data_IF_862259139570
#
_entry.id   IF_862259139570
#
_cell.length_a   1.000
_cell.length_b   1.000
_cell.length_c   1.000
_cell.angle_alpha   90.00
_cell.angle_beta   90.00
_cell.angle_gamma   90.00
#
_symmetry.space_group_name_H-M   'P 1'
#
loop_
_entity.id
_entity.type
_entity.pdbx_description
1 polymer ?
#
# COMPACT_ATOMS: atom_id res chain seq x y z
N UNK A 1 15.16 13.35 2.20
CA UNK A 1 14.70 14.06 0.67
C UNK A 1 13.41 13.85 0.58
N UNK A 2 13.23 12.24 0.90
CA UNK A 2 11.70 11.63 0.26
C UNK A 2 11.06 12.36 1.56
N UNK A 3 11.66 12.44 2.24
CA UNK A 3 10.38 13.05 3.54
C UNK A 3 10.20 14.18 3.24
N UNK A 4 11.14 15.21 2.92
CA UNK A 4 11.26 16.20 3.11
C UNK A 4 9.87 16.97 1.92
N UNK A 5 9.92 15.69 0.69
CA UNK A 5 9.22 16.34 -0.57
C UNK A 5 7.77 15.74 -0.46
N UNK A 6 7.45 14.51 0.40
CA UNK A 6 5.97 14.17 1.07
C UNK A 6 5.90 15.31 2.62
N UNK A 7 6.31 15.83 2.56
CA UNK A 7 5.86 16.72 3.98
C UNK A 7 5.07 17.80 3.75
N UNK A 8 5.21 18.32 2.67
CA UNK A 8 4.09 19.59 2.10
C UNK A 8 2.98 19.12 2.28
N UNK A 9 2.45 17.93 2.05
CA UNK A 9 0.97 17.37 2.32
C UNK A 9 0.65 16.96 3.30
N UNK A 10 1.52 17.08 4.41
CA UNK A 10 1.38 16.77 5.63
C UNK A 10 2.30 16.03 6.66
N UNK A 11 2.15 15.37 8.06
CA UNK A 11 3.27 14.99 8.44
C UNK A 11 2.84 13.48 8.26
N UNK A 12 3.91 12.81 8.24
CA UNK A 12 4.22 11.47 7.86
C UNK A 12 5.47 10.72 8.49
N UNK A 13 5.41 9.26 8.17
CA UNK A 13 6.11 8.70 8.38
C UNK A 13 6.43 7.66 7.27
N UNK A 14 8.08 7.81 6.59
CA UNK A 14 8.16 7.06 5.64
C UNK A 14 9.36 5.68 6.03
N UNK A 15 8.72 4.72 5.52
CA UNK A 15 9.19 3.09 5.61
C UNK A 15 9.58 2.59 4.66
N UNK A 16 10.40 1.55 4.87
CA UNK A 16 10.45 0.20 4.31
C UNK A 16 11.03 -0.30 4.81
N UNK A 17 11.33 -2.29 4.19
CA UNK A 17 12.24 -2.96 4.93
C UNK A 17 13.31 -2.72 5.34
N UNK A 18 13.48 -3.34 6.70
CA UNK A 18 15.29 -3.42 7.14
C UNK A 18 15.24 -1.85 6.99
N UNK A 19 14.90 -1.03 7.24
CA UNK A 19 14.82 0.67 7.39
C UNK A 19 16.13 0.72 8.42
N UNK A 20 15.81 0.10 9.65
CA UNK A 20 16.07 0.89 10.76
C UNK A 20 17.73 -0.10 11.20
N UNK A 21 17.77 -1.21 9.88
CA UNK A 21 19.22 -2.34 9.98
C UNK A 21 19.70 -1.89 8.94
N UNK A 22 19.88 -0.50 7.99
CA UNK A 22 20.11 -0.22 6.83
C UNK A 22 20.77 1.06 7.31
N UNK A 23 21.93 1.39 7.26
CA UNK A 23 22.23 2.91 7.21
C UNK A 23 22.13 3.50 5.41
N UNK A 24 21.36 2.93 4.98
CA UNK A 24 20.97 3.65 3.49
C UNK A 24 20.04 4.19 3.83
N UNK A 25 20.10 6.00 3.59
CA UNK A 25 19.10 6.99 3.14
C UNK A 25 18.25 6.47 2.41
N UNK A 26 18.51 5.41 1.24
CA UNK A 26 17.30 5.11 0.01
C UNK A 26 16.67 3.75 -0.05
N UNK A 27 15.92 3.62 -0.36
CA UNK A 27 14.87 2.11 0.13
C UNK A 27 15.97 1.53 -0.99
N UNK A 28 16.76 0.12 -1.02
CA UNK A 28 17.27 -0.52 -1.52
C UNK A 28 16.91 -1.47 -2.95
N UNK A 29 15.43 -1.69 -2.58
CA UNK A 29 14.58 -2.19 -3.75
C UNK A 29 13.78 -1.49 -4.14
N UNK A 30 14.15 0.10 -4.26
CA UNK A 30 13.44 1.58 -4.85
C UNK A 30 11.73 1.52 -4.23
N UNK A 31 11.50 1.18 -3.75
CA UNK A 31 10.06 1.11 -3.02
C UNK A 31 9.86 1.95 -1.68
N UNK A 32 9.68 2.63 -1.22
CA UNK A 32 8.73 3.28 0.16
C UNK A 32 7.33 3.47 0.31
N UNK A 33 7.04 3.51 1.71
CA UNK A 33 6.02 3.12 2.11
C UNK A 33 5.63 4.75 2.83
N UNK A 34 4.50 5.66 2.47
CA UNK A 34 4.19 6.53 3.19
C UNK A 34 3.03 6.35 3.77
N UNK A 35 3.29 6.43 4.72
CA UNK A 35 2.02 6.52 6.27
C UNK A 35 1.51 8.05 6.43
N UNK A 36 0.60 8.70 6.04
CA UNK A 36 0.23 9.93 6.50
C UNK A 36 -0.38 9.51 7.60
N UNK A 37 -1.14 10.90 7.94
CA UNK A 37 -1.49 10.89 9.77
C UNK A 37 -3.21 10.95 9.42
N UNK A 38 -3.26 11.76 8.50
CA UNK A 38 -4.50 12.48 8.17
C UNK A 38 -5.13 11.49 6.54
N UNK A 39 -6.13 11.62 6.69
CA UNK A 39 -6.75 11.44 5.49
C UNK A 39 -6.74 12.37 3.88
N UNK A 40 -6.83 13.71 4.33
CA UNK A 40 -6.56 14.89 3.82
C UNK A 40 -5.22 14.77 2.87
N UNK A 41 -4.36 14.79 4.03
CA UNK A 41 -2.99 14.31 3.39
C UNK A 41 -2.78 13.45 2.20
N UNK A 42 -3.22 12.27 1.95
CA UNK A 42 -3.27 11.48 0.82
C UNK A 42 -4.16 11.66 0.19
N UNK A 43 -5.37 12.40 0.17
CA UNK A 43 -6.08 13.10 -1.30
C UNK A 43 -5.01 14.22 -1.66
N UNK A 44 -4.89 15.34 -0.74
CA UNK A 44 -3.65 16.63 -1.18
C UNK A 44 -2.53 15.56 -2.12
N UNK A 45 -2.02 14.34 -2.05
CA UNK A 45 -0.78 13.83 -2.12
C UNK A 45 -1.10 13.50 -4.04
N UNK A 46 -2.53 13.09 -3.82
CA UNK A 46 -3.50 12.42 -4.79
C UNK A 46 -3.52 13.87 -6.09
N UNK A 47 -4.25 14.25 -5.37
CA UNK A 47 -4.36 16.10 -6.55
C UNK A 47 -3.33 16.40 -6.89
N UNK A 48 -2.24 16.33 -6.27
CA UNK A 48 -0.63 16.63 -6.58
C UNK A 48 -0.50 15.65 -7.62
N UNK A 49 -0.79 14.83 -8.07
CA UNK A 49 0.09 13.44 -8.90
C UNK A 49 -0.34 13.94 -10.07
N UNK A 50 0.67 13.58 -11.52
CA UNK A 50 0.08 13.03 -13.15
C UNK A 50 -0.47 11.86 -13.04
N UNK A 51 -1.62 12.13 -13.79
CA UNK A 51 -2.07 10.55 -13.79
C UNK A 51 -1.51 10.25 -15.30
N UNK A 52 -1.19 9.09 -15.60
CA UNK A 52 -1.05 8.65 -16.90
C UNK A 52 -0.99 6.94 -16.88
N UNK A 53 -1.87 6.40 -17.72
CA UNK A 53 -2.19 5.03 -17.62
C UNK A 53 -2.85 4.15 -16.73
N UNK A 54 -3.88 5.13 -16.08
CA UNK A 54 -4.40 5.28 -14.59
C UNK A 54 -3.23 4.71 -13.50
N UNK A 55 -2.13 5.04 -13.59
CA UNK A 55 -0.91 5.36 -12.80
C UNK A 55 -0.62 7.26 -11.62
N UNK A 56 -0.14 6.92 -11.18
CA UNK A 56 -0.22 7.97 -10.44
C UNK A 56 1.53 8.67 -10.42
N UNK A 57 1.87 9.67 -10.67
CA UNK A 57 3.29 10.17 -10.44
C UNK A 57 3.31 10.79 -9.88
N UNK A 58 5.12 11.12 -9.25
CA UNK A 58 4.75 12.37 -8.72
C UNK A 58 6.59 12.81 -8.81
N UNK A 59 6.55 14.09 -9.57
CA UNK A 59 8.20 14.55 -9.47
C UNK A 59 8.74 14.62 -8.09
N UNK A 60 10.09 13.87 -7.50
CA UNK A 60 10.62 13.73 -6.60
C UNK A 60 12.53 14.46 -7.21
N UNK A 61 12.64 15.36 -6.82
CA UNK A 61 14.10 15.76 -6.73
C UNK A 61 14.87 15.60 -5.78
N UNK A 62 16.32 15.06 -5.83
CA UNK A 62 17.20 14.72 -4.46
C UNK A 62 18.62 15.55 -4.97
N UNK A 63 19.54 15.93 -4.29
CA UNK A 63 20.89 16.32 -4.60
C UNK A 63 21.84 15.97 -5.74
N UNK A 64 21.34 14.61 -6.05
CA UNK A 64 21.77 13.93 -7.15
C UNK A 64 21.03 14.13 -8.46
N UNK A 65 19.57 14.01 -8.68
CA UNK A 65 18.94 13.55 -9.24
C UNK A 65 17.73 14.81 -9.51
N UNK A 66 17.24 15.21 -10.29
CA UNK A 66 16.11 16.30 -10.52
C UNK A 66 14.74 15.33 -11.05
N UNK A 67 13.81 16.20 -10.92
CA UNK A 67 12.51 15.48 -11.44
C UNK A 67 12.48 14.16 -11.82
N UNK A 68 13.06 13.32 -10.71
CA UNK A 68 12.68 11.94 -10.90
C UNK A 68 11.46 11.68 -10.84
N UNK A 69 10.78 10.87 -12.24
CA UNK A 69 9.04 10.50 -11.65
C UNK A 69 9.15 9.94 -10.62
N UNK A 70 8.51 9.28 -9.62
CA UNK A 70 8.38 7.89 -8.64
C UNK A 70 6.59 7.71 -8.67
N UNK A 71 6.36 6.31 -9.12
CA UNK A 71 5.18 6.22 -9.39
C UNK A 71 4.56 5.98 -7.57
N UNK A 72 3.20 7.15 -7.72
CA UNK A 72 2.27 6.37 -6.48
C UNK A 72 0.83 5.97 -6.45
N UNK A 73 1.64 4.86 -5.29
CA UNK A 73 0.10 3.72 -5.20
C UNK A 73 -0.83 4.19 -4.06
N UNK A 74 -1.64 4.48 -4.29
CA UNK A 74 -3.07 4.74 -2.60
C UNK A 74 -3.07 3.17 -2.28
N UNK A 75 -3.54 2.69 -1.38
CA UNK A 75 -3.89 1.80 -1.16
C UNK A 75 -5.26 1.92 -0.51
N UNK A 76 -6.13 1.62 -1.67
CA UNK A 76 -7.52 1.23 -1.65
C UNK A 76 -8.84 0.72 -1.10
N UNK A 77 -9.47 1.06 0.05
CA UNK A 77 -9.90 0.32 1.20
C UNK A 77 -10.58 -0.72 -0.01
N UNK A 78 -11.06 -0.50 -0.97
CA UNK A 78 -11.89 -1.13 -1.81
C UNK A 78 -11.04 -2.06 -2.63
N UNK A 79 -10.07 -2.57 -2.46
CA UNK A 79 -9.04 -3.28 -2.48
C UNK A 79 -8.65 -4.34 -1.38
N UNK A 80 -8.69 -3.73 -0.43
CA UNK A 80 -8.44 -4.05 0.86
C UNK A 80 -9.52 -5.65 1.06
N UNK A 81 -10.97 -5.54 1.32
CA UNK A 81 -12.13 -6.10 1.53
C UNK A 81 -12.46 -7.07 0.51
N UNK A 82 -13.13 -8.13 -0.10
CA UNK A 82 -13.93 -8.05 -0.90
C UNK A 82 -14.74 -9.65 -0.38
N UNK A 83 -15.92 -9.92 -0.60
CA UNK A 83 -17.01 -10.84 -0.28
C UNK A 83 -17.96 -11.03 -1.26
N UNK A 84 -17.92 -12.44 -1.45
CA UNK A 84 -18.77 -13.08 -2.51
C UNK A 84 -20.26 -13.48 -2.34
N UNK A 85 -20.48 -13.52 -0.76
CA UNK A 85 -21.92 -13.64 -0.53
C UNK A 85 -21.55 -13.10 0.74
N UNK A 86 -22.44 -12.15 0.70
CA UNK A 86 -22.67 -11.45 2.05
C UNK A 86 -23.82 -11.68 3.36
N UNK A 87 -24.48 -12.65 2.44
CA UNK A 87 -25.39 -13.19 3.57
C UNK A 87 -25.10 -14.81 4.49
N UNK A 88 -23.46 -14.94 4.04
CA UNK A 88 -23.12 -15.94 4.73
C UNK A 88 -22.30 -15.23 6.36
N UNK A 89 -22.74 -15.72 7.17
CA UNK A 89 -22.62 -15.67 8.78
C UNK A 89 -20.58 -15.83 8.62
N UNK A 90 -19.72 -15.26 9.16
CA UNK A 90 -18.45 -15.12 9.50
C UNK A 90 -18.19 -16.60 10.77
N UNK A 91 -17.54 -17.63 10.17
CA UNK A 91 -17.14 -18.25 11.49
C UNK A 91 -15.90 -18.47 11.67
N UNK A 92 -15.09 -17.71 13.20
CA UNK A 92 -13.90 -18.16 13.15
C UNK A 92 -13.13 -19.19 13.21
N UNK A 93 -13.96 -19.82 13.63
CA UNK A 93 -13.26 -21.60 13.27
C UNK A 93 -12.99 -22.24 11.85
N UNK A 94 -13.39 -21.28 10.98
CA UNK A 94 -12.95 -21.25 9.51
C UNK A 94 -12.50 -20.13 8.63
N UNK A 95 -11.89 -19.30 9.93
CA UNK A 95 -11.23 -18.20 9.07
C UNK A 95 -9.41 -18.48 9.66
N UNK A 96 -8.77 -18.33 8.36
CA UNK A 96 -7.36 -18.11 9.02
C UNK A 96 -6.82 -17.04 8.32
N UNK A 97 -5.34 -16.49 9.37
CA UNK A 97 -4.33 -15.40 8.31
C UNK A 97 -3.41 -16.07 7.89
N UNK A 98 -3.42 -15.32 7.02
CA UNK A 98 -2.24 -15.75 5.89
C UNK A 98 -0.94 -15.14 5.88
N UNK A 99 0.45 -15.29 6.53
CA UNK A 99 1.16 -14.25 6.19
C UNK A 99 2.14 -14.16 5.00
N UNK A 100 2.97 -13.50 4.65
CA UNK A 100 3.74 -13.53 3.18
C UNK A 100 3.01 -13.05 2.58
N UNK A 101 1.78 -12.83 2.36
CA UNK A 101 1.29 -12.60 0.67
C UNK A 101 2.17 -11.32 0.43
N UNK A 102 2.08 -11.45 -1.23
CA UNK A 102 2.87 -10.18 -1.74
C UNK A 102 1.73 -8.97 -1.59
N UNK A 103 2.62 -7.61 -0.92
CA UNK A 103 2.33 -6.56 -0.97
C UNK A 103 1.23 -6.00 -2.14
N UNK A 104 1.45 -6.07 -3.61
CA UNK A 104 0.84 -5.56 -4.59
C UNK A 104 -0.52 -6.31 -4.38
N UNK A 105 -1.10 -7.36 -3.63
CA UNK A 105 -1.77 -8.81 -3.43
C UNK A 105 -3.38 -7.79 -3.12
N UNK A 106 -4.47 -7.99 -4.08
CA UNK A 106 -5.81 -7.21 -3.88
C UNK A 106 -6.62 -8.17 -3.24
N UNK A 107 -6.98 -8.37 -2.47
CA UNK A 107 -8.85 -9.09 -1.75
C UNK A 107 -9.51 -9.71 -2.85
N UNK A 108 -9.52 -8.99 -3.77
CA UNK A 108 -10.64 -9.73 -5.13
C UNK A 108 -9.74 -10.76 -5.67
N UNK A 109 -8.25 -10.65 -5.94
CA UNK A 109 -7.45 -11.38 -6.62
C UNK A 109 -7.20 -12.12 -6.20
N UNK A 110 -6.87 -12.49 -4.57
CA UNK A 110 -6.35 -13.25 -3.43
C UNK A 110 -7.76 -14.55 -3.54
N UNK A 111 -9.01 -14.34 -3.05
CA UNK A 111 -10.09 -14.76 -3.35
C UNK A 111 -9.83 -15.59 -4.46
N UNK A 112 -10.15 -14.68 -5.94
CA UNK A 112 -9.98 -15.72 -7.28
C UNK A 112 -8.68 -17.00 -7.19
N UNK A 113 -7.85 -16.45 -6.40
CA UNK A 113 -6.68 -17.74 -6.44
C UNK A 113 -7.06 -18.80 -5.59
N UNK A 114 -7.57 -18.88 -4.61
CA UNK A 114 -8.11 -19.77 -3.52
C UNK A 114 -9.76 -19.91 -3.86
N UNK A 115 -10.21 -19.37 -4.50
CA UNK A 115 -11.02 -20.49 -5.53
C UNK A 115 -11.07 -21.66 -6.21
N UNK A 116 -9.98 -21.36 -7.17
CA UNK A 116 -9.12 -22.58 -7.50
C UNK A 116 -9.38 -23.54 -7.35
N UNK A 117 -9.18 -23.71 -5.81
CA UNK A 117 -8.69 -25.01 -4.69
C UNK A 117 -9.68 -25.11 -3.80
N UNK A 118 -10.01 -24.21 -3.34
CA UNK A 118 -11.36 -24.34 -2.18
C UNK A 118 -12.48 -23.41 -2.16
N UNK A 119 -13.61 -23.70 -1.55
CA UNK A 119 -14.55 -22.10 -1.39
C UNK A 119 -14.41 -21.67 -0.50
N UNK A 120 -13.69 -20.22 -0.79
CA UNK A 120 -13.34 -19.02 0.14
C UNK A 120 -14.95 -18.13 -0.45
N UNK A 121 -15.29 -17.70 0.74
CA UNK A 121 -16.77 -16.45 0.31
C UNK A 121 -16.03 -15.28 0.82
N UNK A 122 -15.15 -15.09 1.66
CA UNK A 122 -14.32 -13.73 2.12
C UNK A 122 -12.99 -13.58 2.45
N UNK A 123 -12.69 -12.43 1.48
CA UNK A 123 -10.63 -12.17 1.83
C UNK A 123 -10.77 -10.61 2.49
N UNK A 124 -10.19 -11.16 3.61
CA UNK A 124 -9.46 -9.23 3.52
C UNK A 124 -7.94 -9.13 3.82
N UNK A 125 -7.48 -8.13 3.70
CA UNK A 125 -6.30 -7.69 3.58
C UNK A 125 -5.92 -6.77 4.36
N UNK A 126 -5.14 -6.74 6.01
CA UNK A 126 -5.36 -6.02 6.70
C UNK A 126 -3.48 -5.71 6.88
N UNK A 127 -3.61 -4.15 6.64
CA UNK A 127 -2.13 -3.54 6.81
C UNK A 127 -1.41 -3.97 8.47
N UNK A 128 -1.11 -5.02 8.62
CA UNK A 128 -1.05 -5.16 9.97
C UNK A 128 0.75 -4.99 10.48
N UNK A 129 0.31 -3.76 10.87
CA UNK A 129 2.18 -3.07 11.78
C UNK A 129 1.96 -3.91 12.83
N UNK A 130 2.64 -4.85 12.83
CA UNK A 130 3.55 -5.27 13.99
C UNK A 130 4.39 -4.63 14.21
N UNK A 131 4.18 -3.92 15.50
CA UNK A 131 4.51 -3.41 16.72
C UNK A 131 5.43 -3.89 16.98
#
# INVERSE_FOLDING_TARGET
>A
EINASFRRFGPLVVDWPHKAESKSYFPPKGYAFLLFQDEASVQALIDACIQEDDKLYLCVSSPTIKDKPVQIRPWRLSDADFVLDASMPLDPRKTVFVGGVPRPLKARKFLAFENAVSKVCRTCIEAVKVL
#
